data_IF_917689286018
#
_entry.id   IF_917689286018
#
_cell.length_a   1.000
_cell.length_b   1.000
_cell.length_c   1.000
_cell.angle_alpha   90.00
_cell.angle_beta   90.00
_cell.angle_gamma   90.00
#
_symmetry.space_group_name_H-M   'P 1'
#
loop_
_entity.id
_entity.type
_entity.pdbx_description
1 polymer ?
#
# COMPACT_ATOMS: atom_id res chain seq x y z
N UNK A 1 7.33 -5.45 31.74
CA UNK A 1 7.48 -4.35 32.65
C UNK A 1 6.23 -3.62 33.86
N UNK A 2 5.09 -4.36 34.45
CA UNK A 2 3.88 -3.25 34.80
C UNK A 2 4.53 -2.88 35.86
N UNK A 3 4.41 -1.71 35.64
CA UNK A 3 4.73 -0.50 36.91
C UNK A 3 3.18 -0.51 37.78
N UNK A 4 3.31 -0.56 38.74
CA UNK A 4 2.01 -0.08 39.93
C UNK A 4 1.63 0.83 40.19
N UNK A 5 0.83 1.76 39.56
CA UNK A 5 0.68 3.32 39.37
C UNK A 5 -1.00 3.35 40.70
N UNK A 6 -1.31 4.33 41.18
CA UNK A 6 -2.42 4.29 41.94
C UNK A 6 -2.89 5.77 41.29
N UNK A 7 -3.84 5.32 40.34
CA UNK A 7 -4.70 5.87 39.22
C UNK A 7 -6.06 6.85 40.55
N UNK A 8 -6.11 8.07 40.34
CA UNK A 8 -7.14 8.71 41.22
C UNK A 8 -8.24 8.95 40.60
N UNK A 9 -9.62 9.31 40.98
CA UNK A 9 -10.48 9.41 40.16
C UNK A 9 -10.16 11.08 39.42
N UNK A 10 -10.71 11.36 38.58
CA UNK A 10 -10.32 12.53 37.72
C UNK A 10 -9.10 12.70 36.76
N UNK A 11 -8.13 11.64 37.30
CA UNK A 11 -7.03 10.97 36.09
C UNK A 11 -7.20 10.48 34.64
N UNK A 12 -6.57 11.86 33.93
CA UNK A 12 -7.04 12.05 32.13
C UNK A 12 -5.65 11.56 31.73
N UNK A 13 -5.40 10.13 31.09
CA UNK A 13 -4.50 9.96 30.37
C UNK A 13 -4.55 9.53 28.92
N UNK A 14 -3.38 10.02 27.96
CA UNK A 14 -3.57 9.64 26.66
C UNK A 14 -3.03 8.43 26.30
N UNK A 15 -4.22 7.90 25.37
CA UNK A 15 -3.84 6.38 24.59
C UNK A 15 -3.18 6.24 23.34
N UNK A 16 -2.43 5.43 23.52
CA UNK A 16 -1.96 5.55 22.06
C UNK A 16 -1.82 3.96 21.85
N UNK A 17 -2.02 3.97 20.28
CA UNK A 17 -1.42 2.06 19.70
C UNK A 17 0.15 2.02 19.49
N UNK A 18 0.36 0.48 19.58
CA UNK A 18 1.71 0.38 19.02
C UNK A 18 1.51 0.84 17.07
N UNK A 19 2.73 0.42 17.05
CA UNK A 19 3.00 0.85 15.70
C UNK A 19 1.85 0.03 14.94
N UNK A 20 1.66 0.42 13.78
CA UNK A 20 0.66 0.36 12.60
C UNK A 20 -0.75 -0.39 13.28
N UNK A 21 -1.52 0.60 14.22
CA UNK A 21 -2.52 0.28 15.03
C UNK A 21 -2.90 2.19 15.25
N UNK A 22 -4.32 1.92 14.75
CA UNK A 22 -5.37 3.52 14.96
C UNK A 22 -5.99 3.31 15.99
N UNK A 23 -6.18 4.18 16.17
CA UNK A 23 -7.40 4.47 17.80
C UNK A 23 -8.83 4.93 17.21
N UNK A 24 -9.52 4.03 18.16
CA UNK A 24 -10.94 4.36 17.73
C UNK A 24 -11.23 5.49 18.95
N UNK A 25 -11.12 6.77 19.16
CA UNK A 25 -11.23 7.69 20.05
C UNK A 25 -11.17 8.84 19.30
N UNK A 26 -12.23 9.74 19.22
CA UNK A 26 -12.48 11.29 18.86
C UNK A 26 -11.71 12.43 20.00
N UNK A 27 -11.24 13.70 19.96
CA UNK A 27 -9.98 13.92 18.78
C UNK A 27 -8.93 14.16 19.94
N UNK A 28 -8.69 13.58 20.87
CA UNK A 28 -7.93 13.85 21.71
C UNK A 28 -6.98 12.96 22.29
N UNK A 29 -7.82 11.64 21.84
CA UNK A 29 -7.10 9.81 22.27
C UNK A 29 -7.00 10.07 23.84
N UNK A 30 -7.94 10.62 24.63
CA UNK A 30 -7.75 10.49 26.16
C UNK A 30 -8.62 9.92 26.64
N UNK A 31 -8.24 9.19 27.99
CA UNK A 31 -9.15 8.49 28.46
C UNK A 31 -9.16 9.33 30.08
N UNK A 32 -10.39 9.33 30.87
CA UNK A 32 -10.28 9.71 31.90
C UNK A 32 -11.07 8.51 33.10
N UNK A 33 -10.45 8.93 34.46
CA UNK A 33 -11.07 7.44 35.32
C UNK A 33 -12.13 8.50 36.21
N UNK A 34 -13.35 7.91 36.30
CA UNK A 34 -14.23 7.99 36.29
C UNK A 34 -14.71 7.13 37.86
N UNK A 35 -14.70 7.33 38.93
CA UNK A 35 -15.67 6.23 40.21
C UNK A 35 -14.83 4.92 40.03
N UNK A 36 -13.34 5.08 39.85
CA UNK A 36 -12.54 3.74 38.79
C UNK A 36 -12.72 3.08 37.88
N UNK A 37 -13.54 3.87 36.85
CA UNK A 37 -13.67 3.69 35.84
C UNK A 37 -13.13 4.45 34.38
N UNK A 38 -12.41 3.56 33.76
CA UNK A 38 -12.18 4.71 32.60
C UNK A 38 -12.98 4.81 31.32
N UNK A 39 -13.39 5.98 31.23
CA UNK A 39 -14.20 6.55 29.70
C UNK A 39 -13.38 7.43 28.66
N UNK A 40 -12.95 6.53 27.81
CA UNK A 40 -14.04 5.66 27.62
C UNK A 40 -13.60 4.51 27.90
N UNK A 41 -14.41 3.44 28.20
CA UNK A 41 -14.73 2.22 28.97
C UNK A 41 -13.51 0.77 28.35
N UNK A 42 -13.61 1.08 26.77
CA UNK A 42 -12.51 0.49 25.86
C UNK A 42 -12.20 0.80 24.83
N UNK A 43 -10.97 1.58 24.70
CA UNK A 43 -9.95 2.14 23.69
C UNK A 43 -10.06 0.68 22.78
N UNK A 44 -10.14 1.04 21.31
CA UNK A 44 -9.70 -0.07 20.44
C UNK A 44 -8.70 0.27 19.46
N UNK A 45 -7.54 -0.35 19.73
CA UNK A 45 -6.46 -0.35 18.88
C UNK A 45 -6.84 -1.66 17.47
N UNK A 46 -7.10 -0.77 16.44
CA UNK A 46 -7.61 -1.27 14.86
C UNK A 46 -6.32 -1.30 13.70
N UNK A 47 -6.21 -2.30 13.09
CA UNK A 47 -5.08 -2.07 11.85
C UNK A 47 -5.74 -1.05 10.92
N UNK A 48 -4.57 0.05 11.28
CA UNK A 48 -4.22 0.89 10.03
C UNK A 48 -4.18 0.52 8.74
N UNK A 49 -5.15 0.67 7.53
CA UNK A 49 -4.39 0.74 5.98
C UNK A 49 -3.50 1.52 5.49
N UNK A 50 -2.94 0.34 4.43
CA UNK A 50 -2.35 1.19 4.24
C UNK A 50 -2.90 2.62 3.38
N UNK A 51 -1.49 3.43 2.68
CA UNK A 51 -2.06 4.09 1.56
C UNK A 51 -0.84 4.56 0.53
N UNK A 52 -1.33 4.44 -0.46
CA UNK A 52 -0.08 4.35 -1.91
C UNK A 52 0.36 6.20 -1.44
N UNK A 53 1.53 5.94 -2.26
CA UNK A 53 1.96 7.44 -2.45
C UNK A 53 1.75 8.15 -3.56
N UNK A 54 1.99 9.43 -3.69
CA UNK A 54 2.18 10.13 -4.86
C UNK A 54 3.58 9.86 -5.49
N UNK A 55 3.13 9.43 -7.25
CA UNK A 55 4.26 9.17 -7.80
C UNK A 55 4.33 9.87 -9.31
N UNK A 56 5.52 9.94 -9.51
CA UNK A 56 5.28 10.82 -11.01
C UNK A 56 5.50 9.61 -12.01
N UNK A 57 4.66 9.31 -12.54
CA UNK A 57 4.22 8.35 -14.23
C UNK A 57 4.57 6.93 -13.59
N UNK A 58 4.27 6.84 -12.15
CA UNK A 58 3.47 5.19 -12.03
C UNK A 58 2.31 5.64 -11.49
N UNK A 59 1.93 4.20 -11.47
CA UNK A 59 0.20 3.21 -11.43
C UNK A 59 0.78 2.19 -10.51
N UNK A 60 0.03 2.25 -9.24
CA UNK A 60 -0.89 1.22 -8.62
C UNK A 60 -1.95 0.36 -9.12
N UNK A 61 -1.82 -0.43 -8.85
CA UNK A 61 -3.10 -1.24 -9.25
C UNK A 61 -3.61 -2.54 -8.68
N UNK A 62 -4.72 -2.86 -8.14
CA UNK A 62 -5.02 -4.31 -7.47
C UNK A 62 -5.85 -4.60 -8.36
N UNK A 63 -5.27 -6.23 -7.92
CA UNK A 63 -6.14 -7.36 -8.37
C UNK A 63 -7.30 -7.19 -8.13
N UNK A 64 -8.43 -6.80 -9.13
CA UNK A 64 -10.14 -6.48 -8.95
C UNK A 64 -10.26 -8.47 -8.67
N UNK A 65 -10.95 -8.46 -7.12
CA UNK A 65 -11.06 -9.97 -6.58
C UNK A 65 -12.41 -10.46 -7.33
N UNK A 66 -12.67 -11.25 -8.43
CA UNK A 66 -14.06 -11.41 -8.76
C UNK A 66 -14.58 -12.62 -7.82
N UNK A 67 -14.79 -11.76 -6.44
CA UNK A 67 -15.24 -12.25 -5.44
C UNK A 67 -17.29 -12.44 -5.63
N UNK A 68 -17.55 -12.73 -6.74
CA UNK A 68 -19.04 -13.09 -6.81
C UNK A 68 -19.15 -13.86 -8.43
N UNK A 69 -19.14 -15.41 -7.73
CA UNK A 69 -19.39 -16.59 -8.47
C UNK A 69 -19.54 -16.50 -10.20
N UNK A 70 -18.46 -16.59 -10.82
CA UNK A 70 -18.79 -16.96 -12.21
C UNK A 70 -19.68 -17.46 -12.70
N UNK A 71 -20.50 -17.65 -12.71
CA UNK A 71 -21.37 -18.86 -13.69
C UNK A 71 -20.71 -19.03 -14.83
N UNK A 72 -20.42 -20.17 -15.22
CA UNK A 72 -19.88 -20.79 -16.81
C UNK A 72 -20.58 -20.28 -18.35
N UNK A 73 -21.03 -18.85 -18.13
CA UNK A 73 -22.19 -18.26 -19.17
C UNK A 73 -21.89 -16.73 -19.46
N UNK A 74 -20.84 -16.63 -19.44
CA UNK A 74 -20.86 -15.22 -20.95
C UNK A 74 -19.57 -15.14 -21.75
N UNK A 75 -19.51 -16.43 -22.57
CA UNK A 75 -18.59 -16.26 -23.50
C UNK A 75 -19.28 -15.31 -24.81
N UNK A 76 -19.16 -13.65 -24.62
CA UNK A 76 -19.12 -13.22 -26.25
C UNK A 76 -18.76 -11.85 -25.54
N UNK A 77 -17.27 -11.65 -26.41
CA UNK A 77 -16.83 -10.24 -26.65
C UNK A 77 -14.74 -10.68 -26.54
N UNK A 78 -14.64 -10.51 -28.04
CA UNK A 78 -13.46 -9.74 -28.66
C UNK A 78 -11.55 -10.44 -28.08
N UNK A 79 -11.00 -11.05 -29.33
CA UNK A 79 -9.73 -11.10 -28.98
C UNK A 79 -9.04 -10.06 -29.20
N UNK A 80 -9.14 -9.34 -27.86
CA UNK A 80 -7.53 -8.25 -27.22
C UNK A 80 -6.94 -8.99 -26.07
N UNK A 81 -5.75 -8.81 -26.01
CA UNK A 81 -4.75 -8.99 -24.98
C UNK A 81 -5.39 -9.13 -23.59
N UNK A 82 -5.68 -9.89 -23.14
CA UNK A 82 -6.32 -10.16 -22.14
C UNK A 82 -5.39 -10.06 -20.74
N UNK A 83 -5.39 -8.22 -20.46
CA UNK A 83 -5.48 -7.51 -19.19
C UNK A 83 -7.11 -7.84 -18.49
N UNK A 84 -6.24 -8.89 -17.17
CA UNK A 84 -7.55 -8.68 -16.26
C UNK A 84 -7.82 -7.34 -15.60
N UNK A 85 -9.36 -7.10 -15.23
CA UNK A 85 -9.76 -6.09 -14.63
C UNK A 85 -8.61 -5.92 -13.50
N UNK A 86 -8.17 -4.74 -13.68
CA UNK A 86 -6.94 -3.96 -12.83
C UNK A 86 -7.72 -3.02 -12.26
N UNK A 87 -7.91 -2.94 -10.91
CA UNK A 87 -8.30 -1.50 -10.55
C UNK A 87 -7.22 -0.49 -10.06
N UNK A 88 -7.19 0.50 -10.78
CA UNK A 88 -6.30 1.90 -10.70
C UNK A 88 -6.48 2.25 -9.31
N UNK A 89 -5.35 2.81 -8.33
CA UNK A 89 -5.68 3.21 -6.87
C UNK A 89 -5.31 4.45 -6.79
N UNK A 90 -5.35 5.48 -6.06
CA UNK A 90 -5.16 6.94 -5.70
C UNK A 90 -5.10 6.55 -4.41
N UNK A 91 -4.28 8.20 -4.05
CA UNK A 91 -3.50 8.43 -2.66
C UNK A 91 -4.76 8.53 -1.61
N UNK A 92 -5.86 8.29 -1.87
CA UNK A 92 -6.78 8.47 -0.84
C UNK A 92 -7.72 6.87 -0.67
N UNK A 93 -7.18 6.17 -0.99
CA UNK A 93 -7.98 4.28 -1.27
C UNK A 93 -6.79 3.80 -0.11
N UNK A 94 -7.76 3.46 0.70
CA UNK A 94 -6.72 2.81 1.75
C UNK A 94 -6.73 1.67 1.58
N UNK A 95 -5.97 0.71 1.40
CA UNK A 95 -5.75 -0.84 1.29
C UNK A 95 -5.18 -1.57 2.77
N UNK A 96 -6.49 -2.32 2.67
CA UNK A 96 -6.48 -3.48 3.61
C UNK A 96 -5.24 -4.01 4.18
N UNK A 97 -5.03 -4.24 5.32
CA UNK A 97 -4.02 -5.61 5.61
C UNK A 97 -3.93 -6.11 5.54
N UNK A 98 -3.09 -7.08 4.78
CA UNK A 98 -2.56 -8.45 4.21
C UNK A 98 -2.93 -7.85 2.64
N UNK A 99 -3.60 -7.19 2.15
CA UNK A 99 -3.83 -7.20 0.48
C UNK A 99 -2.37 -6.53 -0.02
N UNK A 100 -1.86 -7.49 -1.39
CA UNK A 100 -0.90 -6.75 -2.25
C UNK A 100 -1.57 -6.07 -3.31
N UNK A 101 -0.60 -5.45 -3.43
CA UNK A 101 -0.96 -4.62 -4.90
C UNK A 101 0.31 -3.95 -5.60
N UNK A 102 0.10 -3.84 -6.81
CA UNK A 102 1.43 -3.84 -7.98
C UNK A 102 1.75 -2.56 -8.51
N UNK A 103 2.96 -2.39 -8.48
CA UNK A 103 3.44 -1.16 -9.24
C UNK A 103 4.23 -1.28 -11.05
N UNK A 104 3.21 -0.41 -11.58
CA UNK A 104 3.79 0.05 -12.92
C UNK A 104 4.39 1.55 -13.37
N UNK A 105 5.00 1.38 -14.51
CA UNK A 105 5.37 2.97 -14.43
C UNK A 105 4.30 2.84 -15.84
N UNK A 106 4.22 4.71 -15.99
CA UNK A 106 3.78 4.67 -17.64
C UNK A 106 4.36 4.94 -18.55
N UNK A 107 4.31 4.63 -20.10
CA UNK A 107 4.65 4.00 -21.24
C UNK A 107 6.03 5.33 -21.26
N UNK A 108 7.04 4.26 -21.37
CA UNK A 108 8.41 5.02 -21.85
C UNK A 108 9.21 5.42 -20.48
N UNK A 109 8.43 4.81 -19.46
CA UNK A 109 9.33 4.23 -17.88
C UNK A 109 9.66 3.22 -17.67
N UNK A 110 10.77 2.74 -16.86
CA UNK A 110 10.69 1.66 -16.34
C UNK A 110 10.85 1.12 -14.84
N UNK A 111 10.18 0.96 -14.21
CA UNK A 111 10.15 0.49 -12.73
C UNK A 111 11.94 0.37 -11.86
N UNK A 112 12.16 1.12 -11.05
CA UNK A 112 12.95 0.74 -10.35
C UNK A 112 12.72 0.56 -8.83
N UNK A 113 12.87 -1.18 -8.24
CA UNK A 113 12.80 -1.50 -7.23
C UNK A 113 11.38 -2.70 -7.29
N UNK A 114 10.71 -3.00 -6.18
CA UNK A 114 10.15 -3.61 -5.99
C UNK A 114 8.43 -3.62 -6.62
N UNK A 115 7.94 -4.16 -7.49
CA UNK A 115 7.35 -4.53 -8.38
C UNK A 115 5.31 -4.62 -7.66
N UNK A 116 5.62 -5.52 -6.34
CA UNK A 116 4.61 -6.12 -5.58
C UNK A 116 4.86 -5.68 -3.85
N UNK A 117 3.65 -5.33 -3.59
CA UNK A 117 3.40 -3.92 -2.39
C UNK A 117 2.66 -4.49 -1.64
N UNK A 118 3.04 -5.73 -0.38
CA UNK A 118 2.23 -6.20 0.84
C UNK A 118 1.39 -4.99 1.76
N UNK A 119 0.21 -4.89 2.12
CA UNK A 119 0.26 -3.72 3.03
C UNK A 119 0.45 -4.61 4.00
N UNK A 120 1.02 -4.39 5.19
CA UNK A 120 1.19 -5.09 6.57
C UNK A 120 1.59 -3.75 7.71
N UNK A 121 0.38 -4.15 8.61
CA UNK A 121 0.52 -3.05 9.74
C UNK A 121 0.45 -1.51 9.71
N UNK A 122 -0.30 -1.07 8.71
CA UNK A 122 -0.34 0.09 7.87
C UNK A 122 0.96 0.75 7.11
N UNK A 123 1.73 -0.51 7.00
CA UNK A 123 2.91 0.06 6.32
C UNK A 123 2.97 -1.11 5.19
N UNK A 124 3.72 -0.92 3.94
CA UNK A 124 4.10 -1.50 2.76
C UNK A 124 5.42 -2.09 3.22
N UNK A 125 5.16 -3.66 3.48
CA UNK A 125 6.00 -4.77 3.70
C UNK A 125 7.56 -4.57 2.54
N UNK A 126 7.90 -3.51 2.13
CA UNK A 126 9.15 -3.63 0.97
C UNK A 126 10.41 -2.64 1.48
N UNK A 127 11.54 -3.16 1.09
CA UNK A 127 12.77 -2.30 1.65
C UNK A 127 12.86 -0.91 1.13
N UNK A 128 12.36 -0.67 0.02
CA UNK A 128 12.03 0.68 -0.65
C UNK A 128 10.91 1.04 -1.43
N UNK A 129 10.20 1.86 -0.82
CA UNK A 129 9.33 2.70 -2.32
C UNK A 129 10.15 1.75 -3.86
N UNK A 130 9.10 1.89 -4.76
CA UNK A 130 9.57 2.10 -6.40
C UNK A 130 9.14 3.11 -6.80
N UNK A 131 10.02 3.73 -8.03
CA UNK A 131 10.09 4.63 -8.73
C UNK A 131 10.44 4.53 -10.17
N UNK A 132 9.81 5.39 -10.86
CA UNK A 132 9.54 5.68 -12.34
C UNK A 132 10.68 6.40 -13.21
N UNK A 133 11.72 5.54 -13.48
CA UNK A 133 12.75 6.37 -14.20
C UNK A 133 12.80 6.62 -15.69
N UNK A 134 13.30 7.51 -16.27
CA UNK A 134 12.84 7.47 -18.10
C UNK A 134 13.67 6.37 -18.44
N UNK A 135 13.04 5.49 -19.62
CA UNK A 135 13.18 4.39 -19.98
C UNK A 135 14.57 4.76 -20.94
N UNK A 136 15.78 4.03 -20.78
CA UNK A 136 16.97 3.93 -21.86
C UNK A 136 16.09 3.30 -22.66
N UNK A 137 16.11 3.61 -24.35
CA UNK A 137 15.87 2.82 -25.38
C UNK A 137 16.58 1.31 -25.02
N UNK A 138 16.23 0.51 -24.88
CA UNK A 138 17.58 -0.67 -24.89
C UNK A 138 18.10 -1.29 -25.98
N UNK A 139 19.61 -0.12 -26.34
CA UNK A 139 20.46 -0.49 -27.06
C UNK A 139 21.52 -1.05 -26.14
N UNK A 140 21.99 -1.84 -26.48
CA UNK A 140 23.64 -2.62 -26.22
C UNK A 140 24.40 -1.77 -27.00
N UNK A 141 25.29 -1.40 -26.61
CA UNK A 141 26.82 -0.77 -26.95
C UNK A 141 27.50 -2.06 -27.43
N UNK A 142 27.26 -1.73 -28.84
CA UNK A 142 28.69 -2.90 -29.03
C UNK A 142 29.76 -2.70 -29.76
N UNK A 143 31.11 -2.88 -29.16
CA UNK A 143 31.96 -2.32 -30.02
C UNK A 143 33.13 -3.51 -30.77
N UNK A 144 32.23 -2.98 -32.19
CA UNK A 144 33.14 -3.95 -32.76
C UNK A 144 35.01 -2.95 -33.72
N UNK A 145 35.85 -3.68 -33.64
CA UNK A 145 36.87 -2.52 -34.13
C UNK A 145 37.03 -1.17 -33.91
N UNK A 146 36.72 -0.81 -32.76
CA UNK A 146 37.10 0.46 -32.00
C UNK A 146 35.96 1.14 -32.63
N UNK A 147 34.66 1.10 -33.04
CA UNK A 147 33.74 1.94 -33.90
C UNK A 147 32.39 1.39 -32.68
N UNK A 148 31.53 2.29 -32.05
CA UNK A 148 30.19 2.38 -31.32
C UNK A 148 29.16 1.80 -32.41
N UNK A 149 29.02 0.62 -31.99
CA UNK A 149 27.17 0.27 -32.55
C UNK A 149 25.83 0.18 -31.24
N UNK A 150 25.17 0.80 -31.66
CA UNK A 150 24.08 1.09 -31.02
C UNK A 150 23.06 0.08 -31.35
N UNK A 151 22.87 -1.01 -31.07
CA UNK A 151 22.06 -1.86 -31.54
C UNK A 151 20.55 -2.07 -30.82
N UNK A 152 19.11 -2.21 -31.67
CA UNK A 152 18.07 -2.27 -31.05
C UNK A 152 17.35 -3.25 -31.16
N UNK A 153 17.05 -4.17 -29.79
CA UNK A 153 16.33 -5.24 -29.66
C UNK A 153 15.17 -4.82 -30.83
N UNK A 154 14.99 -6.23 -31.63
CA UNK A 154 13.71 -6.31 -32.50
C UNK A 154 12.67 -7.39 -31.87
#
# INVERSE_FOLDING_TARGET
MKKNYYIITGTIVRVACGKGYGLNLEPNATAKCVRGRWKPEKPKCEIQPCHVPATEYGIYTMPTESGHLMTASQVLGTPGIGHGDEKELNETDPIPNGQVIHFSCEYGYNVQGPTNLRCWLGEWAVTSMPECVAGTLDFFISVDKGKLFFLFQI
#
